data_IF_055989573844
#
_entry.id   IF_055989573844
#
_cell.length_a   1.000
_cell.length_b   1.000
_cell.length_c   1.000
_cell.angle_alpha   90.00
_cell.angle_beta   90.00
_cell.angle_gamma   90.00
#
_symmetry.space_group_name_H-M   'P 1'
#
loop_
_entity.id
_entity.type
_entity.pdbx_description
1 polymer ?
#
# COMPACT_ATOMS: atom_id res chain seq x y z
N UNK A 1 -12.92 -4.04 5.04
CA UNK A 1 -11.97 -4.78 4.40
C UNK A 1 -10.87 -4.48 5.50
N UNK A 2 -10.15 -5.02 6.07
CA UNK A 2 -8.82 -5.34 7.19
C UNK A 2 -8.04 -4.91 6.14
N UNK A 3 -6.12 -5.16 6.92
CA UNK A 3 -5.37 -4.94 5.94
C UNK A 3 -5.14 -5.98 6.23
N UNK A 4 -4.86 -7.34 6.28
CA UNK A 4 -4.61 -8.81 5.34
C UNK A 4 -5.64 -8.83 4.87
N UNK A 5 -6.86 -8.68 4.32
CA UNK A 5 -7.89 -8.62 3.27
C UNK A 5 -7.22 -7.96 2.28
N UNK A 6 -6.56 -6.86 2.64
CA UNK A 6 -6.19 -5.98 1.13
C UNK A 6 -5.30 -6.22 0.55
N UNK A 7 -4.37 -6.93 1.55
CA UNK A 7 -2.72 -7.46 1.27
C UNK A 7 -3.12 -8.96 0.43
N UNK A 8 -3.99 -9.78 1.19
CA UNK A 8 -3.99 -11.12 0.42
C UNK A 8 -5.14 -10.36 -1.27
N UNK A 9 -5.65 -9.57 -1.08
CA UNK A 9 -6.34 -9.42 -2.85
C UNK A 9 -5.62 -9.28 -3.53
N UNK A 10 -4.42 -7.73 -3.46
CA UNK A 10 -3.32 -7.24 -4.27
C UNK A 10 -2.53 -8.41 -4.17
N UNK A 11 -2.18 -9.25 -3.38
CA UNK A 11 -0.97 -10.22 -3.83
C UNK A 11 -1.67 -11.23 -5.03
N UNK A 12 -3.15 -11.25 -5.01
CA UNK A 12 -3.50 -12.61 -5.86
C UNK A 12 -3.24 -11.70 -7.25
N UNK A 13 -4.31 -10.81 -7.32
CA UNK A 13 -4.25 -9.98 -8.29
C UNK A 13 -3.21 -9.24 -8.98
N UNK A 14 -2.30 -9.25 -8.18
CA UNK A 14 -0.81 -8.46 -9.10
C UNK A 14 0.26 -10.09 -9.77
N UNK A 15 0.07 -11.20 -9.06
CA UNK A 15 0.41 -12.59 -9.06
C UNK A 15 1.88 -12.26 -8.02
N UNK A 16 2.08 -11.04 -6.95
CA UNK A 16 3.18 -11.44 -6.27
C UNK A 16 3.23 -11.99 -5.23
N UNK A 17 4.23 -12.93 -4.54
CA UNK A 17 4.22 -12.92 -3.21
C UNK A 17 3.24 -12.24 -2.05
N UNK A 18 2.81 -12.68 -1.33
CA UNK A 18 2.07 -12.03 -0.23
C UNK A 18 3.46 -11.00 1.06
N UNK A 19 4.77 -11.51 1.58
CA UNK A 19 5.32 -10.77 1.59
C UNK A 19 5.90 -9.62 1.03
N UNK A 20 5.84 -9.83 -0.24
CA UNK A 20 5.99 -8.30 -1.08
C UNK A 20 4.56 -7.19 -1.31
N UNK A 21 3.98 -8.00 -1.57
CA UNK A 21 1.94 -7.02 -1.35
C UNK A 21 2.05 -6.45 -0.33
N UNK A 22 2.71 -6.79 0.84
CA UNK A 22 2.57 -6.42 2.14
C UNK A 22 3.67 -5.08 2.01
N UNK A 23 4.64 -5.57 1.54
CA UNK A 23 5.83 -4.49 1.81
C UNK A 23 5.37 -3.19 1.02
N UNK A 24 4.73 -3.51 -0.12
CA UNK A 24 4.55 -2.02 -1.18
C UNK A 24 3.22 -1.52 -0.71
N UNK A 25 2.46 -2.55 -0.06
CA UNK A 25 1.30 -1.46 0.59
C UNK A 25 1.97 -0.93 1.74
N UNK A 26 2.72 -1.47 2.88
CA UNK A 26 3.45 -0.39 3.59
C UNK A 26 4.19 0.79 3.66
N UNK A 27 4.95 0.35 2.05
CA UNK A 27 6.21 1.31 1.96
C UNK A 27 5.13 2.43 1.12
N UNK A 28 3.66 1.86 0.27
CA UNK A 28 3.10 3.07 -0.33
C UNK A 28 2.40 4.06 0.91
N UNK A 29 1.98 3.54 1.67
CA UNK A 29 0.91 4.53 2.25
C UNK A 29 2.06 5.20 3.48
N UNK A 30 3.29 5.25 3.94
CA UNK A 30 4.63 5.40 4.33
C UNK A 30 4.67 7.00 3.52
N UNK A 31 5.01 6.88 1.98
CA UNK A 31 5.06 7.74 1.19
C UNK A 31 4.01 8.81 1.05
N UNK A 32 2.62 7.98 0.87
CA UNK A 32 1.94 9.13 0.75
C UNK A 32 1.68 9.94 2.22
N UNK A 33 1.40 9.25 3.48
CA UNK A 33 1.49 10.11 4.38
C UNK A 33 2.78 11.08 4.87
N UNK A 34 3.78 10.99 4.60
CA UNK A 34 4.91 11.94 4.06
C UNK A 34 4.70 12.60 3.54
N UNK A 35 4.52 12.69 2.43
CA UNK A 35 3.98 14.12 1.55
C UNK A 35 2.32 14.60 2.31
N UNK A 36 2.11 14.11 2.42
CA UNK A 36 0.65 14.70 3.09
C UNK A 36 0.84 15.33 3.97
N UNK A 37 1.48 14.91 5.26
CA UNK A 37 2.31 15.54 6.17
C UNK A 37 3.35 16.97 6.06
N UNK A 38 3.67 17.33 4.31
CA UNK A 38 4.32 18.24 3.79
C UNK A 38 3.19 19.65 3.65
N UNK A 39 1.75 19.20 3.78
CA UNK A 39 0.68 19.75 2.70
C UNK A 39 1.13 18.96 1.54
N UNK A 40 1.58 18.64 0.96
CA UNK A 40 1.10 18.11 -0.23
C UNK A 40 -0.03 17.54 -0.44
N UNK A 41 -1.02 17.32 -1.46
CA UNK A 41 -2.15 16.89 -2.19
C UNK A 41 -1.28 15.50 -3.43
N UNK A 42 -1.84 14.31 -2.92
CA UNK A 42 -1.43 13.46 -3.85
C UNK A 42 -2.46 13.01 -4.13
N UNK A 43 -2.70 13.00 -5.63
CA UNK A 43 -3.50 12.65 -6.62
C UNK A 43 -3.56 10.76 -6.89
N UNK A 44 -4.40 10.24 -6.99
CA UNK A 44 -4.28 8.30 -7.29
C UNK A 44 -5.36 8.40 -8.32
#
# INVERSE_FOLDING_TARGET
MKKNELINAVAIHSGVERKVAKAVIEGTVDVILANVAKGEIVNI
#
